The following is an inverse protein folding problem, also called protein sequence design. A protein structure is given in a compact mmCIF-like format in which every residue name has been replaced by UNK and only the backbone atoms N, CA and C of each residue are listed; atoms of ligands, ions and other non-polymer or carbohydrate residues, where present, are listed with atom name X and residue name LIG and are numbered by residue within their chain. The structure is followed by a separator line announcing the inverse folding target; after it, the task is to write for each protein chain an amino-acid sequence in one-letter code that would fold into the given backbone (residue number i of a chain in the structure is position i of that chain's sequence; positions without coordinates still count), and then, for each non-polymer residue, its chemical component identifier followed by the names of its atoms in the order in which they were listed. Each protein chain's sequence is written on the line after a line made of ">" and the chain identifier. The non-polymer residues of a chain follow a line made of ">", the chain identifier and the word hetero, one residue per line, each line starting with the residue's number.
data_IF_397288895966
#
_entry.id   IF_397288895966
#
_cell.length_a   1.000
_cell.length_b   1.000
_cell.length_c   1.000
_cell.angle_alpha   90.00
_cell.angle_beta   90.00
_cell.angle_gamma   90.00
#
_symmetry.space_group_name_H-M   'P 1'
#
loop_
_entity.id
_entity.type
_entity.pdbx_description
1 polymer ?
#
# COMPACT_ATOMS: atom_id res chain seq x y z
N UNK A 1 -26.40 -24.42 -18.59
CA UNK A 1 -26.12 -24.22 -20.08
C UNK A 1 -24.30 -24.64 -19.33
N UNK A 2 -23.83 -25.58 -19.86
CA UNK A 2 -22.08 -25.08 -19.49
C UNK A 2 -21.65 -23.89 -20.19
N UNK A 3 -20.82 -23.36 -19.29
CA UNK A 3 -19.80 -22.50 -19.84
C UNK A 3 -18.23 -23.03 -20.47
N UNK A 4 -18.29 -22.65 -21.95
CA UNK A 4 -17.58 -23.05 -22.66
C UNK A 4 -16.16 -22.39 -22.14
N UNK A 5 -15.43 -23.22 -21.59
CA UNK A 5 -13.70 -22.83 -20.92
C UNK A 5 -12.48 -23.09 -21.73
N UNK A 6 -12.79 -23.66 -23.16
CA UNK A 6 -12.05 -23.81 -23.83
C UNK A 6 -10.92 -22.34 -24.27
N UNK A 7 -9.87 -22.69 -24.42
CA UNK A 7 -8.92 -21.53 -25.01
C UNK A 7 -9.07 -20.96 -26.25
N UNK A 8 -9.58 -20.33 -26.42
CA UNK A 8 -9.69 -19.40 -28.11
C UNK A 8 -8.61 -19.24 -28.83
N UNK A 9 -7.25 -19.38 -28.35
CA UNK A 9 -6.27 -19.60 -28.81
C UNK A 9 -6.03 -20.87 -29.55
N UNK A 10 -6.14 -22.07 -28.61
CA UNK A 10 -5.59 -23.26 -28.96
C UNK A 10 -6.91 -24.17 -29.04
N UNK A 11 -7.90 -23.88 -28.73
CA UNK A 11 -9.10 -24.71 -28.75
C UNK A 11 -9.39 -25.97 -27.44
N UNK A 12 -8.49 -26.07 -26.72
CA UNK A 12 -8.24 -27.17 -25.83
C UNK A 12 -8.18 -26.73 -24.11
N UNK A 13 -8.88 -27.57 -23.35
CA UNK A 13 -9.48 -27.03 -22.25
C UNK A 13 -8.57 -27.87 -21.08
N UNK A 14 -7.47 -28.43 -21.61
CA UNK A 14 -6.93 -29.37 -21.05
C UNK A 14 -5.48 -28.91 -19.80
N UNK A 15 -5.39 -27.74 -20.32
CA UNK A 15 -4.02 -26.72 -19.91
C UNK A 15 -4.55 -25.65 -19.60
N UNK A 16 -6.05 -25.42 -19.38
CA UNK A 16 -6.48 -24.22 -18.69
C UNK A 16 -6.65 -24.24 -17.10
N UNK A 17 -6.52 -22.87 -16.61
CA UNK A 17 -6.94 -22.93 -15.30
C UNK A 17 -7.49 -21.55 -14.54
N UNK A 18 -8.30 -22.00 -13.43
CA UNK A 18 -9.00 -20.27 -13.19
C UNK A 18 -7.57 -19.22 -12.84
N UNK A 19 -7.41 -17.54 -12.74
CA UNK A 19 -6.54 -16.82 -12.56
C UNK A 19 -6.35 -16.92 -11.19
N UNK A 20 -7.74 -16.91 -10.30
CA UNK A 20 -7.63 -17.44 -8.82
C UNK A 20 -6.74 -18.66 -8.33
N UNK A 21 -6.67 -19.56 -8.94
CA UNK A 21 -6.14 -20.88 -8.75
C UNK A 21 -4.24 -20.95 -8.52
N UNK A 22 -4.25 -20.26 -10.36
CA UNK A 22 -2.32 -19.87 -10.43
C UNK A 22 -2.09 -18.78 -9.48
N UNK A 23 -2.44 -17.66 -9.26
CA UNK A 23 -2.34 -16.41 -7.96
C UNK A 23 -1.91 -17.45 -6.24
N UNK A 24 -3.04 -18.57 -6.14
CA UNK A 24 -3.06 -19.32 -4.93
C UNK A 24 -2.06 -20.43 -5.05
N UNK A 25 -1.45 -20.65 -6.06
CA UNK A 25 -0.46 -21.80 -6.27
C UNK A 25 1.12 -21.05 -6.27
N UNK A 26 1.16 -19.61 -7.08
CA UNK A 26 1.94 -18.97 -7.12
C UNK A 26 2.50 -18.07 -5.95
N UNK A 27 1.78 -18.19 -5.03
CA UNK A 27 1.96 -17.13 -3.54
C UNK A 27 2.60 -17.94 -2.67
N UNK A 28 3.65 -18.00 -2.08
CA UNK A 28 3.98 -18.87 -1.09
C UNK A 28 4.09 -17.82 0.39
N UNK A 29 3.92 -18.05 1.52
CA UNK A 29 4.24 -17.32 2.93
C UNK A 29 5.03 -18.25 3.59
N UNK A 30 6.61 -18.07 3.61
CA UNK A 30 7.05 -18.47 4.67
C UNK A 30 7.56 -17.55 6.33
N UNK A 31 7.67 -18.63 6.78
CA UNK A 31 7.91 -17.90 8.27
C UNK A 31 8.96 -18.55 8.89
N UNK A 32 9.86 -17.49 8.68
CA UNK A 32 11.46 -17.83 9.91
C UNK A 32 11.19 -17.13 11.04
N UNK A 33 12.43 -18.03 12.04
CA UNK A 33 12.62 -17.34 12.74
C UNK A 33 14.12 -16.34 13.64
N UNK A 34 14.09 -15.23 13.44
CA UNK A 34 14.80 -14.44 13.59
C UNK A 34 15.40 -14.04 15.15
N UNK A 35 16.24 -14.52 15.54
CA UNK A 35 17.14 -14.09 16.67
C UNK A 35 17.90 -12.61 17.05
N UNK A 36 17.17 -11.94 17.81
CA UNK A 36 18.17 -10.60 18.26
C UNK A 36 18.58 -10.52 19.62
N UNK A 37 19.83 -9.66 19.62
CA UNK A 37 20.10 -9.35 20.87
C UNK A 37 20.10 -7.48 21.23
N UNK A 38 19.83 -7.09 22.35
CA UNK A 38 19.91 -5.91 22.62
C UNK A 38 19.94 -5.19 23.63
N UNK A 39 20.13 -3.97 24.17
CA UNK A 39 20.50 -3.83 25.77
C UNK A 39 19.30 -2.74 26.16
N UNK A 40 18.56 -3.40 26.72
CA UNK A 40 17.38 -2.27 27.73
C UNK A 40 18.06 -1.43 28.96
N UNK A 41 17.05 -0.49 29.07
CA UNK A 41 17.75 0.61 30.45
C UNK A 41 16.67 0.31 31.74
N UNK A 42 16.86 -0.01 32.56
CA UNK A 42 16.43 -0.27 33.89
C UNK A 42 17.13 0.28 34.93
N UNK A 43 15.89 0.45 35.85
CA UNK A 43 16.31 1.16 37.29
C UNK A 43 17.50 0.27 37.99
N UNK A 44 17.83 -0.83 37.51
CA UNK A 44 19.21 -1.30 38.04
C UNK A 44 20.43 -1.43 37.26
N UNK A 45 20.02 -0.82 36.10
CA UNK A 45 21.27 0.13 35.26
C UNK A 45 21.05 -0.33 33.67
N UNK A 46 21.99 -1.66 32.71
CA UNK A 46 22.00 -1.99 31.32
C UNK A 46 21.84 -3.65 31.41
N UNK A 47 20.73 -4.00 31.26
CA UNK A 47 20.57 -5.17 31.05
C UNK A 47 20.34 -5.74 29.42
N UNK A 48 21.43 -6.56 28.87
CA UNK A 48 21.10 -7.51 27.94
C UNK A 48 19.68 -8.50 27.79
N UNK A 49 18.81 -8.27 26.69
CA UNK A 49 17.87 -8.76 26.14
C UNK A 49 18.22 -9.55 24.82
N UNK A 50 17.43 -10.71 25.42
CA UNK A 50 17.66 -11.87 24.12
C UNK A 50 15.72 -11.95 23.80
N UNK A 51 15.53 -11.65 22.61
CA UNK A 51 14.32 -12.28 21.82
C UNK A 51 14.63 -12.87 20.50
N UNK A 52 13.38 -13.61 20.15
CA UNK A 52 12.94 -13.80 19.06
C UNK A 52 12.04 -13.34 18.11
N UNK A 53 11.85 -12.81 17.05
CA UNK A 53 11.07 -12.39 16.56
C UNK A 53 10.88 -13.49 14.81
N UNK A 54 9.52 -13.39 14.69
CA UNK A 54 8.92 -14.19 13.58
C UNK A 54 8.89 -13.22 12.65
N UNK A 55 9.66 -13.48 11.12
CA UNK A 55 9.69 -12.97 10.22
C UNK A 55 9.09 -13.78 8.81
N UNK A 56 7.79 -13.31 8.67
CA UNK A 56 7.22 -13.68 7.60
C UNK A 56 7.97 -13.02 6.13
N UNK A 57 8.01 -13.80 4.90
CA UNK A 57 8.18 -13.57 3.54
C UNK A 57 7.01 -14.10 2.89
N UNK A 58 6.31 -13.41 2.33
CA UNK A 58 5.39 -14.22 1.02
C UNK A 58 6.26 -13.53 -0.22
N UNK A 59 6.19 -14.90 -1.13
CA UNK A 59 6.92 -14.70 -2.20
C UNK A 59 5.97 -14.86 -3.13
N UNK A 60 5.81 -14.41 -4.25
CA UNK A 60 4.75 -14.49 -5.69
C UNK A 60 5.71 -14.54 -6.61
N UNK A 61 5.48 -15.98 -7.63
CA UNK A 61 5.99 -16.32 -9.11
C UNK A 61 5.30 -14.84 -9.64
N UNK A 62 5.98 -14.31 -10.93
CA UNK A 62 6.59 -13.68 -12.08
C UNK A 62 5.06 -13.93 -12.40
N UNK A 63 4.77 -14.94 -12.91
CA UNK A 63 3.11 -14.71 -13.33
C UNK A 63 1.73 -14.28 -12.63
N UNK A 64 2.27 -15.20 -11.24
CA UNK A 64 1.03 -14.90 -10.25
C UNK A 64 0.95 -13.26 -9.66
N UNK A 65 2.44 -12.64 -9.85
CA UNK A 65 2.57 -11.09 -9.92
C UNK A 65 1.79 -10.36 -11.01
N UNK A 66 2.02 -10.74 -12.29
CA UNK A 66 1.77 -9.79 -13.83
C UNK A 66 -0.21 -10.44 -13.44
N UNK A 67 -0.52 -11.07 -12.83
CA UNK A 67 -2.01 -11.93 -12.81
C UNK A 67 -2.85 -10.63 -10.95
N UNK A 68 -2.02 -9.65 -10.65
CA UNK A 68 -2.89 -9.38 -9.47
C UNK A 68 -4.10 -8.47 -9.86
N UNK A 69 -4.67 -8.67 -8.69
CA UNK A 69 -6.26 -7.74 -8.88
C UNK A 69 -5.96 -6.09 -8.46
N UNK A 70 -5.45 -5.78 -7.75
CA UNK A 70 -4.73 -4.68 -7.23
C UNK A 70 -3.37 -4.63 -7.80
N UNK A 71 -3.18 -2.99 -7.76
CA UNK A 71 -1.72 -2.54 -7.99
C UNK A 71 -0.87 -2.67 -6.17
N UNK A 72 0.13 -2.76 -6.36
CA UNK A 72 0.81 -2.99 -4.75
C UNK A 72 0.84 -1.86 -3.87
N UNK A 73 0.24 -1.79 -3.09
CA UNK A 73 0.24 -0.76 -1.79
C UNK A 73 1.42 -1.84 -0.72
N UNK A 74 1.83 -0.10 -0.32
CA UNK A 74 2.80 -0.28 0.38
C UNK A 74 2.01 0.59 1.93
N UNK A 75 1.72 0.47 2.73
CA UNK A 75 1.31 1.01 4.06
C UNK A 75 1.50 2.18 4.26
N UNK A 76 1.02 3.32 4.67
CA UNK A 76 1.44 4.73 4.81
C UNK A 76 1.86 4.85 6.18
N UNK A 77 1.79 3.91 7.28
CA UNK A 77 1.78 3.66 8.51
C UNK A 77 2.94 3.89 9.05
N UNK A 78 4.16 3.94 8.30
CA UNK A 78 5.93 4.36 9.10
C UNK A 78 5.61 6.15 8.65
N UNK A 79 5.27 5.85 7.54
CA UNK A 79 5.46 7.86 7.13
C UNK A 79 4.84 8.57 8.58
N UNK A 80 3.26 8.02 8.28
CA UNK A 80 2.31 8.89 10.18
C UNK A 80 3.63 8.79 11.43
N UNK A 81 3.78 7.43 11.30
CA UNK A 81 4.33 7.57 12.61
C UNK A 81 6.34 8.56 12.47
N UNK A 82 7.06 8.63 11.68
CA UNK A 82 7.62 9.38 11.51
C UNK A 82 7.42 10.86 11.62
N UNK A 83 6.21 11.38 10.70
CA UNK A 83 5.97 12.78 10.93
C UNK A 83 5.13 13.02 12.03
N UNK A 84 4.66 12.20 12.97
CA UNK A 84 4.37 12.50 14.42
C UNK A 84 5.25 12.79 14.96
N UNK A 85 6.61 12.10 15.45
CA UNK A 85 7.91 12.11 16.13
C UNK A 85 8.25 13.30 15.16
N UNK A 86 8.39 13.77 14.30
CA UNK A 86 9.09 14.66 13.49
C UNK A 86 8.45 16.42 14.24
N UNK A 87 7.17 16.30 14.59
CA UNK A 87 5.78 17.29 15.18
C UNK A 87 6.39 17.75 16.35
N UNK A 88 6.84 16.67 16.84
CA UNK A 88 7.09 16.92 18.55
C UNK A 88 7.78 18.27 18.70
N UNK A 89 8.89 18.07 18.89
CA UNK A 89 9.91 19.53 18.75
C UNK A 89 8.61 21.10 18.57
N UNK A 90 8.41 20.87 17.03
CA UNK A 90 7.53 22.23 16.52
C UNK A 90 6.26 22.19 17.85
N UNK A 91 5.80 21.12 18.43
CA UNK A 91 4.17 21.36 19.36
C UNK A 91 5.24 21.69 20.80
N UNK A 92 6.30 21.32 20.98
CA UNK A 92 6.90 21.98 22.24
C UNK A 92 7.45 23.25 22.19
N UNK A 93 7.67 23.72 21.44
CA UNK A 93 8.51 24.97 21.01
C UNK A 93 7.21 26.25 21.01
N UNK A 94 6.03 25.44 20.12
CA UNK A 94 4.86 26.63 19.72
C UNK A 94 4.02 26.69 21.64
N UNK A 95 4.40 25.45 22.43
CA UNK A 95 4.08 25.61 23.80
C UNK A 95 4.91 26.57 24.58
N UNK A 96 6.10 26.10 24.65
CA UNK A 96 6.88 27.34 25.23
C UNK A 96 6.83 28.89 24.73
N UNK A 97 6.44 29.25 23.87
CA UNK A 97 5.92 30.52 23.29
C UNK A 97 5.10 31.02 23.86
N UNK A 98 3.88 30.22 23.82
CA UNK A 98 2.66 30.41 24.28
C UNK A 98 2.73 30.64 25.91
N UNK A 99 3.42 29.71 26.36
CA UNK A 99 3.99 30.37 28.12
C UNK A 99 4.83 32.09 27.89
N UNK A 100 5.74 31.92 27.20
CA UNK A 100 6.27 33.39 27.35
C UNK A 100 5.53 34.61 27.05
N UNK A 101 4.50 33.86 26.31
CA UNK A 101 3.38 35.56 25.75
C UNK A 101 2.18 35.78 27.10
N UNK A 102 2.29 34.67 28.31
CA UNK A 102 1.51 34.52 28.98
C UNK A 102 1.88 35.01 30.47
N UNK A 103 3.65 35.33 30.54
CA UNK A 103 4.50 35.75 30.99
C UNK A 103 5.14 36.71 30.57
N UNK A 104 4.62 38.52 30.40
CA UNK A 104 5.01 38.87 29.33
C UNK A 104 6.62 39.60 30.30
N UNK A 105 8.32 39.59 29.64
CA UNK A 105 8.66 40.45 30.26
C UNK A 105 8.66 41.78 29.57
N UNK A 106 9.14 42.83 30.57
CA UNK A 106 8.86 44.15 29.91
C UNK A 106 9.72 44.88 29.05
N UNK A 107 10.95 44.17 28.44
CA UNK A 107 12.23 44.66 27.74
C UNK A 107 11.82 44.07 26.52
N UNK A 108 11.04 43.00 26.14
CA UNK A 108 10.54 42.33 25.47
C UNK A 108 9.29 42.38 24.21
N UNK A 109 8.88 43.34 22.99
CA UNK A 109 7.72 43.61 22.82
C UNK A 109 6.90 41.93 22.13
N UNK A 110 5.68 41.99 22.54
CA UNK A 110 5.32 40.61 22.36
C UNK A 110 4.77 40.35 20.48
N UNK A 111 5.39 41.29 20.32
CA UNK A 111 5.47 41.34 18.84
C UNK A 111 6.90 40.56 18.22
N UNK A 112 8.20 40.48 18.64
CA UNK A 112 9.18 39.92 17.95
C UNK A 112 8.91 38.69 18.59
N UNK A 113 8.39 38.36 19.95
CA UNK A 113 8.11 36.78 20.35
C UNK A 113 7.20 36.12 19.12
N UNK A 114 5.76 36.92 18.87
CA UNK A 114 4.79 36.31 17.80
C UNK A 114 5.61 35.73 16.71
N UNK A 115 6.55 36.72 15.84
CA UNK A 115 7.01 36.67 14.76
C UNK A 115 8.07 35.53 14.39
N UNK A 116 8.92 35.58 16.19
CA UNK A 116 10.12 34.50 16.32
C UNK A 116 9.31 33.33 16.50
N UNK A 117 8.10 32.73 17.20
CA UNK A 117 7.47 31.52 17.71
C UNK A 117 7.20 31.36 16.21
N UNK A 118 6.34 31.84 15.75
CA UNK A 118 6.00 31.48 14.52
C UNK A 118 7.02 31.19 13.04
N UNK A 119 7.54 31.79 12.55
CA UNK A 119 8.77 31.55 12.26
C UNK A 119 9.58 30.28 12.33
N UNK A 120 10.34 30.47 13.66
CA UNK A 120 10.84 29.14 13.92
C UNK A 120 9.93 27.51 13.84
N UNK A 121 9.06 27.75 14.45
CA UNK A 121 7.86 26.23 14.52
C UNK A 121 7.24 26.31 13.39
N UNK A 122 6.87 27.42 12.48
CA UNK A 122 6.92 26.89 11.21
C UNK A 122 8.05 26.44 10.17
N UNK A 123 9.49 26.66 10.31
CA UNK A 123 10.51 26.07 10.16
C UNK A 123 10.66 24.70 10.13
N UNK A 124 10.67 24.32 11.81
CA UNK A 124 10.76 22.89 12.30
C UNK A 124 9.43 21.91 11.36
N UNK A 125 8.26 22.45 11.34
CA UNK A 125 7.18 22.12 11.30
C UNK A 125 6.91 21.60 9.76
N UNK A 126 7.68 21.99 9.12
CA UNK A 126 7.27 22.39 7.21
C UNK A 126 7.79 20.94 6.79
N UNK A 127 8.70 20.05 7.15
CA UNK A 127 8.84 18.62 6.74
C UNK A 127 7.87 17.51 7.12
N UNK A 128 7.56 17.30 8.77
CA UNK A 128 6.48 17.43 9.24
C UNK A 128 4.99 16.90 8.54
N UNK A 129 5.03 18.27 8.13
CA UNK A 129 3.61 18.49 7.24
C UNK A 129 3.88 18.24 5.84
N UNK A 130 4.61 17.94 5.10
CA UNK A 130 5.31 17.81 3.78
C UNK A 130 5.22 15.49 4.05
N UNK A 131 5.70 15.33 4.68
CA UNK A 131 5.30 13.96 4.86
C UNK A 131 3.96 13.56 5.28
N UNK A 132 3.20 14.47 6.13
CA UNK A 132 1.48 14.13 6.45
C UNK A 132 0.71 14.75 5.35
N UNK A 133 1.19 15.59 4.25
CA UNK A 133 0.87 15.87 2.83
C UNK A 133 0.91 14.06 2.25
N UNK A 134 1.96 13.83 2.15
CA UNK A 134 2.40 12.74 0.84
C UNK A 134 1.38 11.25 1.79
N UNK A 135 1.83 11.29 2.85
CA UNK A 135 0.92 10.48 3.87
C UNK A 135 -1.09 10.16 3.34
N UNK A 136 -1.14 10.93 3.41
CA UNK A 136 -2.28 11.73 3.33
C UNK A 136 -3.09 11.59 1.78
N UNK A 137 -2.51 12.02 0.88
CA UNK A 137 -2.28 11.58 -0.86
C UNK A 137 -2.25 10.18 -0.87
N UNK A 138 -1.42 9.87 -0.29
CA UNK A 138 -1.67 7.90 -0.29
C UNK A 138 -2.53 7.15 0.14
N UNK A 139 -3.10 7.83 1.58
CA UNK A 139 -4.02 7.14 2.21
C UNK A 139 -5.39 7.36 0.85
N UNK A 140 -5.28 9.05 0.42
CA UNK A 140 -6.48 9.08 -0.53
C UNK A 140 -6.69 7.98 -1.78
N UNK A 141 -5.38 7.87 -2.43
CA UNK A 141 -5.13 6.62 -3.06
C UNK A 141 -5.38 5.00 -2.65
N UNK A 142 -5.31 5.02 -1.59
CA UNK A 142 -5.60 3.38 -1.31
C UNK A 142 -6.83 3.21 -0.68
N UNK A 143 -7.72 4.36 0.05
CA UNK A 143 -9.25 4.23 0.02
C UNK A 143 -10.01 4.60 -1.60
N UNK A 144 -9.38 5.06 -2.34
CA UNK A 144 -10.10 5.05 -3.77
C UNK A 144 -9.83 3.40 -4.36
N UNK A 145 -8.67 2.92 -3.92
CA UNK A 145 -8.47 1.27 -4.24
C UNK A 145 -9.05 0.29 -3.97
N UNK A 146 -9.54 0.72 -2.44
CA UNK A 146 -10.36 -0.20 -1.81
C UNK A 146 -11.73 -0.06 -2.18
N UNK A 147 -12.32 0.97 -2.55
CA UNK A 147 -13.54 1.19 -3.05
C UNK A 147 -13.94 0.39 -4.71
N UNK A 148 -12.67 0.42 -5.42
CA UNK A 148 -12.64 -0.41 -6.40
C UNK A 148 -12.34 -1.74 -6.30
N UNK A 149 -12.67 -2.30 -5.56
CA UNK A 149 -11.40 -3.33 -5.45
C UNK A 149 -12.65 -4.16 -5.28
N UNK A 150 -14.14 -3.99 -5.18
CA UNK A 150 -14.96 -5.73 -5.72
C UNK A 150 -15.35 -5.45 -7.05
N UNK A 151 -14.94 -4.16 -7.28
CA UNK A 151 -15.42 -4.34 -9.27
C UNK A 151 -14.34 -5.35 -9.74
N UNK A 152 -13.48 -4.85 -9.69
CA UNK A 152 -11.88 -5.57 -10.06
C UNK A 152 -12.09 -7.03 -9.89
N UNK A 153 -12.04 -7.50 -8.33
CA UNK A 153 -12.05 -8.50 -8.15
C UNK A 153 -13.43 -9.50 -8.67
N UNK A 154 -14.35 -8.87 -8.86
CA UNK A 154 -15.61 -9.68 -9.74
C UNK A 154 -14.89 -10.33 -11.05
N UNK A 155 -14.24 -9.07 -12.13
CA UNK A 155 -14.20 -9.21 -13.51
C UNK A 155 -12.63 -10.17 -13.16
N UNK A 156 -11.65 -10.01 -12.20
CA UNK A 156 -10.69 -10.96 -12.06
C UNK A 156 -10.65 -12.54 -11.63
N UNK A 157 -11.47 -12.59 -10.76
CA UNK A 157 -12.28 -13.87 -10.64
C UNK A 157 -12.72 -14.97 -11.49
N UNK A 158 -13.56 -14.49 -12.72
CA UNK A 158 -14.08 -15.13 -13.74
C UNK A 158 -13.27 -15.38 -14.89
N UNK A 159 -11.54 -14.72 -14.94
CA UNK A 159 -10.43 -15.08 -15.70
C UNK A 159 -10.09 -16.37 -16.00
N UNK A 160 -9.39 -16.88 -17.05
CA UNK A 160 -8.48 -18.12 -17.16
C UNK A 160 -7.44 -17.94 -17.60
N UNK A 161 -6.57 -18.88 -17.68
CA UNK A 161 -5.54 -18.81 -18.01
C UNK A 161 -5.04 -20.46 -18.82
N UNK A 162 -4.41 -20.08 -20.01
CA UNK A 162 -3.94 -21.51 -20.77
C UNK A 162 -2.66 -21.26 -20.37
N UNK A 163 -1.87 -22.68 -19.98
CA UNK A 163 -0.48 -22.56 -19.41
C UNK A 163 0.31 -23.11 -21.13
N UNK A 164 -0.84 -23.50 -21.73
CA UNK A 164 -0.14 -23.89 -23.38
C UNK A 164 0.78 -22.52 -23.89
N UNK A 165 -0.83 -21.51 -24.27
CA UNK A 165 -0.62 -20.72 -25.03
C UNK A 165 -0.17 -19.32 -24.39
N UNK A 166 -0.19 -18.91 -22.87
CA UNK A 166 0.57 -18.16 -22.08
C UNK A 166 -0.42 -16.97 -22.08
N UNK A 167 -1.87 -17.10 -22.64
CA UNK A 167 -2.84 -15.83 -22.94
C UNK A 167 -3.48 -16.42 -21.52
N UNK A 168 -4.48 -15.16 -21.45
CA UNK A 168 -6.00 -14.44 -20.37
C UNK A 168 -7.12 -14.62 -21.31
N UNK A 169 -7.81 -15.24 -20.54
CA UNK A 169 -9.39 -14.97 -20.93
C UNK A 169 -10.49 -15.25 -20.23
N UNK A 170 -11.49 -14.68 -20.72
CA UNK A 170 -13.04 -14.68 -20.11
C UNK A 170 -13.85 -15.70 -21.14
N UNK A 171 -14.26 -16.30 -20.28
CA UNK A 171 -15.47 -17.42 -20.84
C UNK A 171 -16.82 -16.80 -21.06
N UNK A 172 -17.01 -15.43 -20.08
CA UNK A 172 -18.58 -14.69 -20.27
C UNK A 172 -17.84 -13.01 -19.86
N UNK A 173 -18.95 -12.08 -20.14
CA UNK A 173 -18.70 -10.88 -19.98
C UNK A 173 -18.95 -10.77 -18.53
N UNK A 174 -18.22 -10.75 -17.08
CA UNK A 174 -18.64 -10.27 -15.76
C UNK A 174 -18.97 -9.05 -15.56
N UNK A 175 -18.60 -8.31 -16.65
CA UNK A 175 -18.80 -6.83 -16.86
C UNK A 175 -18.75 -6.09 -17.71
N UNK A 176 -19.49 -5.41 -18.33
CA UNK A 176 -19.51 -4.31 -19.43
C UNK A 176 -18.18 -3.72 -19.78
N UNK A 177 -17.52 -3.87 -21.06
CA UNK A 177 -15.94 -3.45 -21.65
C UNK A 177 -15.20 -4.67 -21.59
N UNK A 178 -15.36 -6.15 -20.71
CA UNK A 178 -14.71 -6.94 -21.38
C UNK A 178 -14.38 -7.96 -22.11
N UNK A 179 -13.74 -8.22 -22.64
CA UNK A 179 -13.90 -8.67 -24.16
C UNK A 179 -13.95 -10.94 -23.92
N UNK A 180 -15.36 -11.42 -24.31
CA UNK A 180 -15.54 -12.34 -24.12
C UNK A 180 -14.87 -13.54 -25.21
N UNK A 181 -14.20 -14.37 -24.90
CA UNK A 181 -13.44 -14.98 -25.57
C UNK A 181 -12.17 -14.60 -26.72
N UNK A 182 -11.73 -13.72 -26.03
CA UNK A 182 -10.24 -13.04 -26.67
C UNK A 182 -9.20 -13.30 -25.32
N UNK A 183 -8.14 -13.82 -26.58
CA UNK A 183 -7.52 -14.48 -25.64
C UNK A 183 -6.21 -12.55 -25.87
N UNK A 184 -5.93 -12.29 -24.48
CA UNK A 184 -4.74 -11.31 -24.19
C UNK A 184 -3.96 -11.64 -23.33
N UNK A 185 -2.77 -11.09 -22.94
CA UNK A 185 -1.39 -11.06 -22.31
C UNK A 185 -2.13 -10.99 -20.96
N UNK A 186 -0.92 -11.37 -20.17
CA UNK A 186 -1.36 -11.12 -19.12
C UNK A 186 -1.56 -9.51 -18.54
N UNK A 187 -0.45 -9.19 -19.10
CA UNK A 187 -0.10 -7.61 -18.98
C UNK A 187 -1.62 -7.12 -19.47
N UNK A 188 -1.94 -7.20 -20.27
CA UNK A 188 -3.56 -7.15 -20.83
C UNK A 188 -4.75 -7.12 -19.87
N UNK A 189 -4.96 -8.46 -19.67
CA UNK A 189 -5.40 -8.71 -18.27
C UNK A 189 -5.52 -7.83 -17.13
N UNK A 190 -4.32 -7.80 -16.43
CA UNK A 190 -3.97 -6.97 -15.55
C UNK A 190 -4.90 -5.63 -15.44
N UNK A 191 -4.52 -4.78 -17.11
CA UNK A 191 -5.37 -3.37 -17.24
C UNK A 191 -6.78 -3.46 -17.70
N UNK A 192 -7.08 -4.41 -18.03
CA UNK A 192 -8.83 -4.69 -18.19
C UNK A 192 -9.01 -4.81 -16.70
N UNK A 193 -9.07 -5.40 -15.86
CA UNK A 193 -9.16 -5.52 -14.32
C UNK A 193 -9.11 -4.01 -13.54
N UNK A 194 -8.10 -3.80 -13.85
CA UNK A 194 -7.50 -2.20 -13.29
C UNK A 194 -8.16 -1.44 -13.75
N UNK A 195 -8.83 -1.44 -14.62
CA UNK A 195 -9.81 -0.28 -15.58
C UNK A 195 -10.92 -0.64 -15.10
N UNK A 196 -11.83 -1.84 -14.82
CA UNK A 196 -13.00 -2.19 -13.66
C UNK A 196 -13.17 -1.41 -12.27
N UNK A 197 -11.60 -1.97 -11.59
CA UNK A 197 -11.14 -1.37 -10.72
C UNK A 197 -11.55 0.41 -10.74
N UNK A 198 -11.26 1.02 -11.67
CA UNK A 198 -11.01 2.44 -12.10
C UNK A 198 -9.59 3.10 -11.69
N UNK A 199 -8.90 1.99 -11.29
CA UNK A 199 -7.61 2.49 -11.35
C UNK A 199 -6.66 2.78 -11.93
N UNK A 200 -6.71 3.39 -13.36
CA UNK A 200 -6.14 3.32 -14.35
C UNK A 200 -6.69 4.85 -14.62
N UNK A 201 -7.25 5.44 -13.63
CA UNK A 201 -8.06 6.86 -14.25
C UNK A 201 -6.80 8.23 -13.39
N UNK A 202 -5.84 7.96 -13.48
CA UNK A 202 -5.17 8.55 -12.90
C UNK A 202 -3.48 8.39 -13.26
N UNK A 203 -3.09 8.94 -14.42
CA UNK A 203 -2.00 9.16 -14.46
C UNK A 203 -1.86 10.44 -14.95
#
# INVERSE_FOLDING_TARGET
>A
MSVDISCPACGYDDCVQSVPAIRASGTSTVYSTDYYSGVGVSSSGLVPVMGSSLVERTQSSYLAQSLAPEPGFRGAGRLTTLAVVLSLPAVVYFVAGGVLISRPHPDISTASILIGAFGFALFLALPSLLILWFAFRRLRRSARIRRGAPAAYAVWRAGMYCHRCGTCFWPFAPAAGVPVRHPVPPGGFQGIVWNAGGYLNDA
#
